data_IF_661838733943
#
_entry.id   IF_661838733943
#
_cell.length_a   1.000
_cell.length_b   1.000
_cell.length_c   1.000
_cell.angle_alpha   90.00
_cell.angle_beta   90.00
_cell.angle_gamma   90.00
#
_symmetry.space_group_name_H-M   'P 1'
#
loop_
_entity.id
_entity.type
_entity.pdbx_description
1 polymer ?
#
# COMPACT_ATOMS: atom_id res chain seq x y z
N UNK A 1 16.78 -30.76 16.64
CA UNK A 1 16.14 -29.93 15.29
C UNK A 1 15.40 -28.45 15.59
N UNK A 2 15.78 -27.36 15.20
CA UNK A 2 14.99 -26.34 15.48
C UNK A 2 15.33 -25.90 14.44
N UNK A 3 13.63 -25.90 13.73
CA UNK A 3 13.47 -25.00 12.56
C UNK A 3 13.34 -23.58 13.21
N UNK A 4 14.71 -23.15 12.39
CA UNK A 4 14.67 -21.72 12.14
C UNK A 4 13.45 -21.08 11.62
N UNK A 5 12.79 -20.91 12.22
CA UNK A 5 11.56 -20.29 11.74
C UNK A 5 11.99 -19.28 10.87
N UNK A 6 11.60 -18.89 9.18
CA UNK A 6 12.22 -17.64 8.43
C UNK A 6 11.13 -16.72 9.18
N UNK A 7 12.04 -16.04 10.00
CA UNK A 7 11.78 -13.93 10.28
C UNK A 7 11.98 -13.09 8.88
N UNK A 8 10.55 -13.82 7.77
CA UNK A 8 10.46 -13.10 6.36
C UNK A 8 9.87 -11.86 7.31
N UNK A 9 10.25 -10.87 6.55
CA UNK A 9 10.49 -9.23 7.03
C UNK A 9 8.47 -8.77 6.92
N UNK A 10 8.12 -9.69 7.72
CA UNK A 10 6.25 -9.54 7.34
C UNK A 10 6.00 -7.90 7.90
N UNK A 11 5.34 -7.42 6.82
CA UNK A 11 4.83 -5.83 7.03
C UNK A 11 3.81 -5.69 7.88
N UNK A 12 3.88 -5.49 8.91
CA UNK A 12 2.81 -5.44 10.03
C UNK A 12 2.19 -3.92 9.64
N UNK A 13 0.50 -4.12 10.06
CA UNK A 13 -0.14 -3.14 9.99
C UNK A 13 -0.34 -2.37 11.39
N UNK A 14 -0.18 -1.15 11.18
CA UNK A 14 -0.34 -0.27 12.43
C UNK A 14 -1.50 -0.10 13.49
N UNK A 15 -2.64 -0.11 12.62
CA UNK A 15 -3.78 -0.51 12.69
C UNK A 15 -4.65 -1.20 13.26
N UNK A 16 -4.07 -2.69 12.93
CA UNK A 16 -4.89 -4.29 13.66
C UNK A 16 -3.73 -4.89 14.12
N UNK A 17 -2.23 -4.28 13.41
CA UNK A 17 -1.55 -5.66 13.84
C UNK A 17 -1.16 -7.10 13.22
N UNK A 18 -2.24 -6.93 12.07
CA UNK A 18 -2.47 -8.08 11.27
C UNK A 18 -0.87 -8.33 10.31
N UNK A 19 -0.10 -9.33 10.16
CA UNK A 19 1.27 -9.64 9.36
C UNK A 19 1.09 -10.14 8.00
N UNK A 20 1.70 -9.44 7.08
CA UNK A 20 1.50 -9.95 5.90
C UNK A 20 3.12 -9.96 5.22
N UNK A 21 3.07 -11.24 4.25
CA UNK A 21 4.57 -11.40 3.72
C UNK A 21 4.89 -10.25 2.69
N UNK A 22 4.15 -9.31 2.15
CA UNK A 22 3.87 -8.67 1.09
C UNK A 22 3.66 -7.39 1.69
N UNK A 23 4.30 -6.32 1.09
CA UNK A 23 3.79 -5.00 1.41
C UNK A 23 2.70 -4.67 0.01
N UNK A 24 2.58 -5.18 -0.23
CA UNK A 24 1.22 -5.24 -1.57
C UNK A 24 -0.30 -5.32 -0.38
N UNK A 25 0.13 -6.77 -0.09
CA UNK A 25 -0.84 -7.16 1.35
C UNK A 25 -1.00 -6.51 2.11
N UNK A 26 -0.53 -6.25 2.73
CA UNK A 26 -0.44 -5.07 4.01
C UNK A 26 -1.05 -3.96 3.24
N UNK A 27 -1.14 -2.78 2.52
CA UNK A 27 -1.26 -2.23 1.77
C UNK A 27 -3.18 -2.37 1.04
N UNK A 28 -2.81 -3.77 0.74
CA UNK A 28 -4.58 -3.91 0.31
C UNK A 28 -5.30 -4.08 1.29
N UNK A 29 -4.87 -4.86 2.69
CA UNK A 29 -5.51 -4.69 3.64
C UNK A 29 -6.04 -3.27 4.49
N UNK A 30 -4.79 -2.61 4.54
CA UNK A 30 -4.84 -1.25 4.95
C UNK A 30 -6.05 -0.77 4.21
N UNK A 31 -5.90 -0.81 2.78
CA UNK A 31 -7.07 -0.10 2.19
C UNK A 31 -8.54 -0.53 2.34
N UNK A 32 -8.73 -1.52 2.34
CA UNK A 32 -10.03 -2.18 2.96
C UNK A 32 -10.74 -2.28 4.29
N UNK A 33 -9.58 -2.77 5.05
CA UNK A 33 -10.42 -2.60 6.47
C UNK A 33 -9.99 -1.42 7.06
N UNK A 34 -8.65 -0.64 6.96
CA UNK A 34 -8.71 0.74 7.79
C UNK A 34 -8.85 1.82 6.66
N UNK A 35 -9.27 1.79 4.98
CA UNK A 35 -9.79 2.90 4.55
C UNK A 35 -8.30 3.78 4.61
N UNK A 36 -7.34 3.37 4.79
CA UNK A 36 -6.07 3.80 5.10
C UNK A 36 -5.55 4.88 3.65
N UNK A 37 -5.29 5.99 3.60
CA UNK A 37 -5.59 7.07 2.34
C UNK A 37 -4.97 6.39 1.17
N UNK A 38 -5.15 5.71 0.78
CA UNK A 38 -4.53 5.76 -0.80
C UNK A 38 -4.70 7.03 -1.01
N UNK A 39 -3.48 7.38 -1.94
CA UNK A 39 -2.98 9.03 -2.55
C UNK A 39 -3.85 9.00 -3.57
N UNK A 40 -5.11 9.88 -3.40
CA UNK A 40 -5.70 10.31 -4.37
C UNK A 40 -5.35 11.06 -5.23
N UNK A 41 -5.30 11.37 -6.31
CA UNK A 41 -5.36 12.42 -7.30
C UNK A 41 -5.88 13.01 -7.13
N UNK A 42 -5.34 14.93 -7.11
CA UNK A 42 -6.09 15.73 -7.03
C UNK A 42 -6.77 16.30 -8.14
N UNK A 43 -6.76 15.92 -9.14
CA UNK A 43 -7.20 16.08 -9.99
C UNK A 43 -8.54 15.04 -10.53
N UNK A 44 -8.74 13.98 -10.72
CA UNK A 44 -9.76 12.74 -10.91
C UNK A 44 -9.83 11.98 -9.81
N UNK A 45 -9.47 12.63 -8.76
CA UNK A 45 -9.67 11.10 -7.49
C UNK A 45 -9.49 9.86 -7.26
N UNK A 46 -8.40 9.53 -8.58
CA UNK A 46 -7.82 7.78 -8.80
C UNK A 46 -7.34 7.49 -7.83
N UNK A 47 -7.38 6.38 -6.94
CA UNK A 47 -7.22 5.89 -5.55
C UNK A 47 -5.66 5.69 -6.28
N UNK A 48 -4.59 6.09 -5.78
CA UNK A 48 -2.98 5.23 -6.15
C UNK A 48 -2.45 4.62 -5.16
N UNK A 49 -1.65 3.59 -5.25
CA UNK A 49 -0.91 2.56 -3.96
C UNK A 49 0.33 3.49 -3.93
N UNK A 50 1.08 3.87 -4.59
CA UNK A 50 2.44 4.63 -4.61
C UNK A 50 2.35 5.84 -5.14
N UNK A 51 2.79 7.16 -4.55
CA UNK A 51 3.36 8.35 -4.98
C UNK A 51 3.80 8.43 -6.13
N UNK A 52 4.93 7.72 -6.44
CA UNK A 52 5.70 7.25 -7.82
C UNK A 52 4.18 7.03 -8.73
N UNK A 53 3.47 6.43 -8.63
CA UNK A 53 2.30 5.74 -9.20
C UNK A 53 1.43 7.10 -9.79
N UNK A 54 0.48 8.08 -8.74
CA UNK A 54 -0.04 9.05 -8.83
C UNK A 54 1.07 9.98 -9.36
N UNK A 55 2.05 10.31 -8.73
CA UNK A 55 2.53 11.32 -9.75
C UNK A 55 3.14 11.25 -10.71
N UNK A 56 3.21 9.55 -11.96
CA UNK A 56 3.32 9.55 -12.96
C UNK A 56 2.18 9.51 -13.66
N UNK A 57 0.67 9.12 -12.78
CA UNK A 57 -0.66 9.43 -13.43
C UNK A 57 -1.23 10.81 -13.73
N UNK A 58 -0.68 11.55 -13.02
CA UNK A 58 -0.65 13.29 -13.00
C UNK A 58 -0.10 13.59 -13.96
N UNK A 59 0.67 13.31 -14.05
CA UNK A 59 1.89 13.64 -15.48
C UNK A 59 1.51 13.45 -16.32
N UNK A 60 1.33 11.89 -16.73
CA UNK A 60 1.15 11.47 -18.21
C UNK A 60 -0.67 12.06 -18.33
N UNK A 61 -1.70 11.71 -17.44
CA UNK A 61 -3.15 11.16 -17.55
C UNK A 61 -3.79 12.93 -17.62
N UNK A 62 -2.82 13.52 -16.68
CA UNK A 62 -3.63 15.09 -16.43
C UNK A 62 -2.28 16.28 -16.82
N UNK A 63 -1.58 15.74 -18.20
CA UNK A 63 -0.67 16.68 -18.89
C UNK A 63 -1.45 17.76 -19.80
N UNK A 64 -1.35 18.81 -19.31
CA UNK A 64 -1.92 20.28 -20.36
C UNK A 64 -1.25 20.35 -21.57
#
# INVERSE_FOLDING_TARGET
MPFLGLFGKKQKCDDCGTSFDSWQELREHALKEHKRKALKCNICKKEFLHEADRYKHVKEAHKK
#
